data_IF_042586335588
#
_entry.id   IF_042586335588
#
_cell.length_a   1.000
_cell.length_b   1.000
_cell.length_c   1.000
_cell.angle_alpha   90.00
_cell.angle_beta   90.00
_cell.angle_gamma   90.00
#
_symmetry.space_group_name_H-M   'P 1'
#
loop_
_entity.id
_entity.type
_entity.pdbx_description
1 polymer ?
#
# COMPACT_ATOMS: atom_id res chain seq x y z
N UNK A 1 -27.29 6.91 4.50
CA UNK A 1 -25.60 6.51 4.33
C UNK A 1 -24.91 7.78 3.40
N UNK A 2 -23.60 8.09 4.74
CA UNK A 2 -23.05 8.94 3.64
C UNK A 2 -21.75 8.51 2.77
N UNK A 3 -21.83 8.71 1.54
CA UNK A 3 -20.47 8.50 0.98
C UNK A 3 -19.16 8.36 1.93
N UNK A 4 -19.15 9.43 2.36
CA UNK A 4 -17.44 9.71 3.21
C UNK A 4 -17.53 8.37 4.43
N UNK A 5 -18.42 7.54 4.79
CA UNK A 5 -18.15 6.45 5.36
C UNK A 5 -18.89 5.06 4.81
N UNK A 6 -19.07 5.26 3.58
CA UNK A 6 -19.33 3.81 2.82
C UNK A 6 -18.25 3.22 2.74
N UNK A 7 -17.82 2.12 2.60
CA UNK A 7 -16.55 1.26 2.65
C UNK A 7 -16.83 -0.15 2.53
N UNK A 8 -15.96 -0.98 1.70
CA UNK A 8 -15.98 -2.40 2.00
C UNK A 8 -14.84 -3.17 1.71
N UNK A 9 -15.17 -4.12 3.25
CA UNK A 9 -14.09 -4.70 3.39
C UNK A 9 -14.67 -6.66 3.10
N UNK A 10 -14.09 -7.09 2.91
CA UNK A 10 -13.90 -8.46 2.69
C UNK A 10 -13.27 -9.86 2.58
N UNK A 11 -12.87 -10.16 3.32
CA UNK A 11 -11.18 -11.03 3.74
C UNK A 11 -10.44 -10.38 4.93
N UNK A 12 -10.16 -9.28 4.63
CA UNK A 12 -8.84 -8.96 5.37
C UNK A 12 -9.33 -8.38 6.88
N UNK A 13 -10.05 -8.71 6.85
CA UNK A 13 -10.68 -8.91 8.96
C UNK A 13 -9.57 -10.12 8.97
N UNK A 14 -10.42 -11.23 8.31
CA UNK A 14 -10.17 -12.47 8.57
C UNK A 14 -8.19 -12.19 8.71
N UNK A 15 -7.47 -11.70 7.49
CA UNK A 15 -6.21 -11.49 7.31
C UNK A 15 -5.96 -10.83 8.66
N UNK A 16 -6.20 -9.75 8.90
CA UNK A 16 -5.84 -8.84 10.41
C UNK A 16 -6.02 -9.61 11.37
N UNK A 17 -7.00 -10.66 11.88
CA UNK A 17 -6.86 -11.51 12.61
C UNK A 17 -5.78 -12.90 13.28
N UNK A 18 -5.36 -12.82 11.72
CA UNK A 18 -4.16 -14.07 11.65
C UNK A 18 -2.54 -13.39 11.68
N UNK A 19 -2.63 -11.96 11.58
CA UNK A 19 -1.38 -11.18 12.00
C UNK A 19 -0.44 -11.48 13.28
N UNK A 20 0.40 -12.12 13.53
CA UNK A 20 1.24 -12.61 14.41
C UNK A 20 2.05 -11.34 14.88
N UNK A 21 1.28 -10.37 14.97
CA UNK A 21 1.69 -8.95 15.80
C UNK A 21 0.86 -8.28 16.80
N UNK A 22 1.59 -7.50 17.29
CA UNK A 22 0.43 -6.22 17.97
C UNK A 22 0.05 -5.16 17.10
N UNK A 23 -1.36 -5.52 16.96
CA UNK A 23 -1.90 -4.30 16.24
C UNK A 23 -2.82 -2.93 17.21
N UNK A 24 -2.87 -3.43 18.60
CA UNK A 24 -3.43 -2.04 19.57
C UNK A 24 -3.01 -1.10 19.04
N UNK A 25 -3.98 -0.16 19.07
CA UNK A 25 -3.25 1.35 18.75
C UNK A 25 -2.66 1.69 17.34
N UNK A 26 -3.08 1.12 16.08
CA UNK A 26 -2.26 1.57 15.35
C UNK A 26 -3.25 1.13 14.06
N UNK A 27 -2.39 1.74 13.23
CA UNK A 27 -2.89 1.71 11.63
C UNK A 27 -2.36 0.34 11.22
N UNK A 28 -3.18 -0.50 10.53
CA UNK A 28 -3.06 -1.55 9.86
C UNK A 28 -2.65 -1.31 8.12
N UNK A 29 -1.68 -1.47 7.87
CA UNK A 29 -1.80 -1.19 5.93
C UNK A 29 -2.32 -2.76 5.59
N UNK A 30 -2.73 -3.06 4.58
CA UNK A 30 -2.71 -4.80 3.88
C UNK A 30 -2.49 -3.84 2.12
N UNK A 31 -1.48 -3.79 1.57
CA UNK A 31 -1.18 -3.71 0.02
C UNK A 31 -1.39 -4.61 -0.43
N UNK A 32 -2.68 -4.25 -1.16
CA UNK A 32 -2.56 -5.29 -2.17
C UNK A 32 -3.41 -4.58 -3.64
N UNK A 33 -4.37 -5.58 -4.50
CA UNK A 33 -5.30 -4.99 -5.13
C UNK A 33 -6.13 -3.72 -4.93
N UNK A 34 -6.71 -3.96 -3.70
CA UNK A 34 -7.23 -3.07 -3.12
C UNK A 34 -6.91 -3.01 -1.84
N UNK A 35 -5.90 -1.95 -1.25
CA UNK A 35 -5.15 -1.60 -0.27
C UNK A 35 -6.39 -1.44 0.98
N UNK A 36 -5.71 -1.63 1.73
CA UNK A 36 -6.49 -1.34 2.99
C UNK A 36 -5.60 -0.46 4.10
N UNK A 37 -6.43 0.46 4.20
CA UNK A 37 -5.62 1.35 5.81
C UNK A 37 -7.00 1.03 6.70
N UNK A 38 -6.96 0.09 8.08
CA UNK A 38 -7.71 -0.24 8.92
C UNK A 38 -6.77 0.56 10.48
N UNK A 39 -8.10 1.21 10.77
CA UNK A 39 -7.66 1.59 12.45
C UNK A 39 -8.12 1.04 13.34
N UNK A 40 -7.46 0.66 14.11
CA UNK A 40 -7.27 -0.28 15.36
C UNK A 40 -7.31 0.36 16.74
N UNK A 41 -8.23 0.34 17.17
CA UNK A 41 -7.96 0.94 18.95
C UNK A 41 -7.07 0.10 20.06
N UNK A 42 -7.14 0.77 20.88
CA UNK A 42 -6.65 0.02 22.44
C UNK A 42 -7.10 -1.31 22.55
N UNK A 43 -8.46 -1.44 22.10
CA UNK A 43 -8.82 -2.67 23.14
C UNK A 43 -8.82 -3.39 21.35
N UNK A 44 -8.19 -3.48 20.34
CA UNK A 44 -8.43 -4.28 19.61
C UNK A 44 -9.54 -4.48 18.29
N UNK A 45 -10.09 -3.64 18.64
CA UNK A 45 -11.48 -3.44 17.66
C UNK A 45 -11.08 -2.30 16.41
N UNK A 46 -11.63 -2.90 15.30
CA UNK A 46 -12.33 -2.34 13.95
C UNK A 46 -12.94 -0.60 14.26
N UNK A 47 -12.11 -0.13 14.12
CA UNK A 47 -12.76 1.76 14.26
C UNK A 47 -13.35 2.11 13.21
N UNK A 48 -12.50 2.16 11.96
CA UNK A 48 -12.60 2.71 10.82
C UNK A 48 -11.90 2.18 9.71
N UNK A 49 -12.18 2.11 8.80
CA UNK A 49 -11.35 1.48 7.26
C UNK A 49 -11.45 2.47 6.30
N UNK A 50 -10.33 2.23 5.39
CA UNK A 50 -10.32 2.86 4.03
C UNK A 50 -9.71 2.28 2.73
N UNK A 51 -10.35 1.84 1.77
CA UNK A 51 -9.91 1.35 0.62
C UNK A 51 -9.40 1.98 -0.41
N UNK A 52 -8.10 1.55 -1.04
CA UNK A 52 -7.30 2.43 -2.51
C UNK A 52 -7.37 1.35 -3.22
N UNK A 53 -7.44 1.84 -4.58
CA UNK A 53 -7.56 0.95 -5.76
C UNK A 53 -6.25 0.62 -6.34
N UNK A 54 -4.57 1.28 -4.91
CA UNK A 54 -3.82 1.19 -5.35
C UNK A 54 -2.79 -0.03 -6.74
N UNK A 55 -3.14 -1.21 -6.56
CA UNK A 55 -2.68 -2.34 -6.64
C UNK A 55 -3.18 -2.64 -8.17
N UNK A 56 -4.42 -2.19 -8.14
CA UNK A 56 -5.33 -2.56 -9.54
C UNK A 56 -5.36 -1.14 -10.63
N UNK A 57 -4.96 0.12 -10.31
CA UNK A 57 -4.45 0.81 -10.89
C UNK A 57 -3.18 0.82 -11.45
N UNK A 58 -2.32 0.08 -10.58
CA UNK A 58 -1.10 -0.53 -11.31
C UNK A 58 -1.17 -1.40 -12.21
N UNK A 59 -2.00 -2.52 -12.24
CA UNK A 59 -2.07 -3.36 -13.09
C UNK A 59 -2.81 -2.73 -14.66
N UNK A 60 -3.46 -1.90 -14.29
CA UNK A 60 -4.81 -1.17 -15.18
C UNK A 60 -3.66 -0.54 -16.01
N UNK A 61 -2.69 0.35 -15.28
CA UNK A 61 -2.13 1.29 -16.12
C UNK A 61 -0.88 0.46 -16.92
N UNK A 62 -0.16 -0.30 -16.08
CA UNK A 62 0.71 -0.66 -16.52
C UNK A 62 0.41 -1.58 -17.86
N UNK A 63 -0.71 -2.05 -18.29
CA UNK A 63 -1.25 -3.50 -19.16
C UNK A 63 -2.19 -2.43 -20.40
N UNK A 64 -2.80 -1.54 -19.89
CA UNK A 64 -3.66 -1.26 -21.01
C UNK A 64 -3.14 0.26 -21.29
N UNK A 65 -2.28 1.06 -20.81
CA UNK A 65 -2.02 2.47 -21.46
C UNK A 65 -0.66 2.46 -22.10
N UNK A 66 -0.51 3.36 -22.80
CA UNK A 66 1.06 4.18 -22.90
C UNK A 66 1.69 4.03 -22.19
N UNK A 67 1.81 3.24 -21.05
CA UNK A 67 2.43 3.49 -20.17
C UNK A 67 3.17 1.21 -20.17
N UNK A 68 2.61 0.67 -20.81
CA UNK A 68 2.43 -0.59 -21.19
C UNK A 68 3.83 -1.07 -21.17
N UNK A 69 4.92 -0.61 -22.39
CA UNK A 69 5.95 -0.14 -22.55
C UNK A 69 7.15 0.06 -21.50
N UNK A 70 6.54 1.25 -20.69
CA UNK A 70 7.47 1.34 -19.91
C UNK A 70 7.50 1.04 -18.45
N UNK A 71 6.65 0.47 -17.83
CA UNK A 71 6.46 0.26 -16.66
C UNK A 71 6.03 -1.49 -16.68
N UNK A 72 7.25 -1.65 -15.80
CA UNK A 72 7.36 -3.72 -15.83
C UNK A 72 7.33 -3.93 -14.75
N UNK A 73 6.37 -4.46 -13.77
CA UNK A 73 5.68 -5.06 -12.39
C UNK A 73 6.75 -5.68 -12.31
N UNK A 74 7.78 -6.61 -13.00
CA UNK A 74 8.38 -7.37 -12.72
C UNK A 74 10.12 -6.77 -12.27
N UNK A 75 9.74 -5.98 -12.31
CA UNK A 75 11.09 -5.04 -11.86
C UNK A 75 10.93 -4.53 -9.96
N UNK A 76 12.09 -4.37 -9.62
CA UNK A 76 12.44 -4.11 -8.71
C UNK A 76 11.99 -2.20 -8.39
N UNK A 77 11.39 -1.71 -7.70
CA UNK A 77 11.55 -0.09 -7.89
C UNK A 77 12.46 0.07 -7.26
N UNK A 78 13.39 1.36 -7.97
CA UNK A 78 14.34 2.28 -7.79
C UNK A 78 14.09 2.56 -6.59
N UNK A 79 14.58 3.15 -5.73
CA UNK A 79 14.33 3.94 -4.30
C UNK A 79 14.39 5.50 -4.67
N UNK A 80 15.37 5.47 -5.37
CA UNK A 80 15.77 7.07 -5.60
C UNK A 80 14.41 7.30 -7.04
N UNK A 81 14.34 6.88 -7.50
CA UNK A 81 12.95 7.17 -8.32
C UNK A 81 11.53 7.27 -7.40
N UNK A 82 11.35 6.23 -7.02
CA UNK A 82 10.31 6.32 -6.14
C UNK A 82 9.80 7.46 -5.33
N UNK A 83 11.37 8.29 -4.78
CA UNK A 83 11.50 9.23 -3.87
C UNK A 83 11.00 9.94 -5.11
N UNK A 84 11.71 10.29 -6.17
CA UNK A 84 11.65 11.55 -7.16
C UNK A 84 9.96 11.13 -7.65
N UNK A 85 9.55 10.17 -7.81
CA UNK A 85 7.79 9.77 -7.90
C UNK A 85 7.43 10.49 -7.47
N UNK A 86 7.16 10.55 -6.05
CA UNK A 86 6.76 10.95 -5.01
C UNK A 86 6.17 12.40 -4.65
N UNK A 87 7.70 13.08 -4.61
CA UNK A 87 7.79 14.41 -4.51
C UNK A 87 7.13 14.82 -6.11
N UNK A 88 7.47 14.47 -7.08
CA UNK A 88 7.13 15.17 -8.33
C UNK A 88 5.21 15.11 -8.07
N UNK A 89 5.17 14.19 -8.19
CA UNK A 89 3.14 14.01 -7.89
C UNK A 89 2.97 15.23 -7.12
N UNK A 90 3.80 15.41 -5.86
CA UNK A 90 3.36 16.32 -4.53
C UNK A 90 2.75 17.62 -5.39
N UNK A 91 4.13 17.87 -6.46
CA UNK A 91 4.19 19.57 -7.12
C UNK A 91 3.57 18.99 -7.99
N UNK A 92 2.97 18.34 -8.76
CA UNK A 92 2.32 18.11 -10.19
C UNK A 92 0.73 17.25 -10.34
N UNK A 93 0.83 16.78 -9.44
CA UNK A 93 -0.64 15.87 -9.43
C UNK A 93 -0.19 14.58 -10.31
N UNK A 94 -1.08 14.12 -10.45
CA UNK A 94 -0.92 12.42 -10.67
C UNK A 94 -0.82 12.28 -12.27
N UNK A 95 -1.66 12.93 -13.03
CA UNK A 95 -2.25 12.53 -14.41
C UNK A 95 -1.00 13.32 -15.02
N UNK A 96 -0.07 14.16 -15.03
CA UNK A 96 0.80 14.73 -14.85
C UNK A 96 2.26 13.78 -15.05
N UNK A 97 2.32 13.24 -13.63
CA UNK A 97 3.63 12.57 -13.48
C UNK A 97 3.74 10.74 -13.56
N UNK A 98 1.86 10.55 -14.29
CA UNK A 98 1.92 9.07 -15.09
C UNK A 98 2.19 9.44 -16.48
N UNK A 99 2.34 10.88 -17.37
CA UNK A 99 2.44 11.19 -18.37
C UNK A 99 4.35 11.41 -18.48
N UNK A 100 4.83 11.96 -17.03
CA UNK A 100 6.47 11.91 -17.35
C UNK A 100 7.09 10.40 -17.12
N UNK A 101 6.37 9.70 -16.46
CA UNK A 101 6.99 8.27 -16.27
C UNK A 101 7.25 7.93 -17.70
N UNK A 102 6.63 7.96 -19.05
CA UNK A 102 6.65 7.71 -20.36
C UNK A 102 7.97 8.85 -20.79
N UNK A 103 8.35 9.82 -20.09
CA UNK A 103 8.91 10.83 -20.81
C UNK A 103 10.67 10.51 -20.53
N UNK A 104 10.31 10.11 -19.15
CA UNK A 104 11.50 9.55 -18.26
C UNK A 104 12.51 8.09 -19.15
N UNK A 105 11.56 7.50 -19.97
CA UNK A 105 11.75 6.23 -20.68
C UNK A 105 12.21 6.63 -21.86
N UNK A 106 11.36 7.47 -22.84
CA UNK A 106 11.99 7.78 -24.09
C UNK A 106 13.01 8.81 -23.99
N UNK A 107 13.34 9.64 -23.19
CA UNK A 107 13.95 11.05 -23.43
C UNK A 107 15.37 10.75 -22.47
N UNK A 108 15.04 10.52 -21.55
CA UNK A 108 16.18 10.16 -20.39
C UNK A 108 16.98 8.73 -19.77
N UNK A 109 16.26 7.88 -21.06
CA UNK A 109 16.52 6.40 -21.46
C UNK A 109 16.81 5.82 -19.83
N UNK A 110 15.85 6.26 -18.62
CA UNK A 110 15.93 5.33 -17.78
C UNK A 110 15.56 3.89 -17.74
N UNK A 111 16.09 3.12 -17.07
CA UNK A 111 15.80 1.83 -16.60
C UNK A 111 14.68 1.09 -16.51
N UNK A 112 14.40 -0.30 -16.31
CA UNK A 112 12.71 -0.58 -15.77
C UNK A 112 12.97 -0.70 -14.44
N UNK A 113 13.94 -0.54 -13.34
CA UNK A 113 13.69 -0.18 -12.28
C UNK A 113 13.02 1.22 -12.07
N UNK A 114 14.15 2.30 -12.39
CA UNK A 114 13.88 3.61 -12.48
C UNK A 114 12.38 4.01 -12.83
N UNK A 115 12.20 3.33 -13.85
CA UNK A 115 10.67 4.08 -14.40
C UNK A 115 9.68 3.42 -13.76
N UNK A 116 9.80 2.29 -13.27
CA UNK A 116 8.91 1.62 -12.16
C UNK A 116 9.35 2.23 -10.85
N UNK A 117 10.07 2.69 -10.47
CA UNK A 117 10.21 3.60 -8.92
C UNK A 117 9.46 4.77 -9.06
N UNK A 118 9.48 5.47 -10.23
CA UNK A 118 8.89 6.79 -10.58
C UNK A 118 7.38 6.52 -10.50
N UNK A 119 6.97 5.78 -11.42
CA UNK A 119 5.99 5.19 -11.56
C UNK A 119 5.14 5.20 -10.31
N UNK A 120 5.80 4.17 -9.49
CA UNK A 120 5.11 3.20 -8.19
C UNK A 120 5.08 4.91 -6.82
N UNK A 121 6.24 5.65 -7.10
CA UNK A 121 5.98 6.90 -6.09
C UNK A 121 5.12 7.65 -6.63
N UNK A 122 4.64 8.23 -7.76
CA UNK A 122 3.66 9.08 -7.79
C UNK A 122 2.15 8.16 -7.93
N UNK A 123 2.27 6.85 -8.00
CA UNK A 123 1.05 6.49 -7.74
C UNK A 123 0.29 6.11 -6.27
N UNK A 124 1.63 5.66 -5.51
CA UNK A 124 1.58 6.03 -3.67
C UNK A 124 1.09 6.97 -2.94
N UNK A 125 1.48 8.40 -3.40
CA UNK A 125 1.62 9.83 -2.80
C UNK A 125 0.52 10.05 -2.08
N UNK A 126 -0.94 9.91 -3.21
CA UNK A 126 -2.07 9.94 -2.47
C UNK A 126 -2.42 9.17 -1.42
N UNK A 127 -2.11 8.04 -1.31
CA UNK A 127 -2.51 6.91 -0.07
C UNK A 127 -1.35 7.63 0.70
N UNK A 128 -0.21 7.37 0.78
CA UNK A 128 1.14 7.95 1.53
C UNK A 128 0.40 8.75 2.46
N UNK A 129 0.44 9.71 1.61
CA UNK A 129 0.48 11.31 2.46
C UNK A 129 -1.26 11.10 2.88
N UNK A 130 -2.22 10.37 2.68
CA UNK A 130 -3.43 10.39 3.85
C UNK A 130 -3.20 9.80 4.88
N UNK A 131 -2.34 8.50 4.45
CA UNK A 131 -2.12 7.23 5.96
C UNK A 131 -0.99 8.22 6.91
N UNK A 132 -0.20 9.34 6.72
CA UNK A 132 0.55 10.22 6.93
C UNK A 132 -0.41 11.03 7.86
N UNK A 133 -1.22 11.55 7.93
CA UNK A 133 -2.24 12.46 7.86
C UNK A 133 -3.10 11.90 9.50
N UNK A 134 -3.05 10.36 9.55
CA UNK A 134 -3.59 9.76 10.88
C UNK A 134 -3.20 10.23 11.78
N UNK A 135 -4.17 10.19 12.85
CA UNK A 135 -3.11 10.36 14.45
C UNK A 135 -2.33 9.33 15.37
N UNK A 136 -2.65 8.15 14.57
CA UNK A 136 -1.71 7.05 15.05
C UNK A 136 -0.22 7.10 15.10
N UNK A 137 0.18 7.04 15.95
CA UNK A 137 1.92 6.88 15.55
C UNK A 137 2.51 5.47 15.20
N UNK A 138 1.73 4.20 15.53
CA UNK A 138 1.94 3.24 14.76
C UNK A 138 1.86 2.71 13.70
N UNK A 139 2.05 2.10 12.44
CA UNK A 139 1.65 1.84 11.16
C UNK A 139 2.71 0.19 11.16
N UNK A 140 1.42 -0.90 11.01
CA UNK A 140 1.88 -1.88 10.95
C UNK A 140 1.41 -2.33 9.25
N UNK A 141 2.50 -2.45 8.60
CA UNK A 141 2.11 -3.04 7.38
C UNK A 141 2.52 -4.44 6.91
N UNK A 142 1.33 -5.33 6.45
CA UNK A 142 1.37 -6.43 6.22
C UNK A 142 0.69 -6.33 4.40
N UNK A 143 0.31 -7.72 3.95
CA UNK A 143 -0.05 -7.70 2.59
C UNK A 143 1.41 -8.27 1.54
N UNK A 144 1.00 -7.99 0.61
CA UNK A 144 1.78 -8.33 -0.50
C UNK A 144 3.19 -7.52 -0.99
N UNK A 145 3.86 -8.56 -0.81
CA UNK A 145 5.21 -7.81 -1.00
C UNK A 145 5.72 -6.62 -2.04
N UNK A 146 4.83 -6.61 -3.30
CA UNK A 146 5.38 -6.02 -4.24
C UNK A 146 4.67 -4.58 -4.34
N UNK A 147 3.89 -4.26 -3.52
CA UNK A 147 3.22 -3.13 -3.05
C UNK A 147 4.16 -3.14 -1.47
N UNK A 148 4.32 -3.52 -0.48
CA UNK A 148 4.58 -3.57 0.62
C UNK A 148 5.96 -3.07 1.25
N UNK A 149 6.58 -3.38 0.09
CA UNK A 149 8.13 -2.58 0.23
C UNK A 149 8.04 -1.01 -0.35
N UNK A 150 7.71 -0.75 -1.10
CA UNK A 150 7.65 0.54 -1.54
C UNK A 150 7.01 1.67 -0.79
N UNK A 151 5.67 0.81 -0.28
CA UNK A 151 5.06 1.76 0.99
C UNK A 151 5.79 1.48 2.02
N UNK A 152 6.24 0.62 2.46
CA UNK A 152 6.97 0.89 3.79
C UNK A 152 8.53 1.60 3.68
N UNK A 153 9.12 1.48 2.82
CA UNK A 153 9.90 2.79 2.24
C UNK A 153 9.15 3.86 2.08
N UNK A 154 8.15 4.48 1.49
CA UNK A 154 7.78 5.86 1.86
C UNK A 154 7.33 6.33 2.98
N UNK A 155 7.38 5.47 3.63
CA UNK A 155 6.28 5.90 5.46
C UNK A 155 7.89 6.05 6.05
N UNK A 156 8.83 5.14 6.02
CA UNK A 156 9.70 5.90 6.76
C UNK A 156 10.59 7.05 6.41
N UNK A 157 10.52 7.47 4.72
CA UNK A 157 11.14 8.43 4.71
C UNK A 157 10.21 9.78 4.76
N UNK A 158 8.85 9.67 4.84
CA UNK A 158 8.30 10.83 5.02
C UNK A 158 7.22 11.19 6.38
N UNK A 159 7.46 9.86 6.91
CA UNK A 159 6.53 10.11 8.61
C UNK A 159 7.70 9.90 9.59
N UNK A 160 7.53 9.94 10.68
CA UNK A 160 7.92 10.08 11.99
C UNK A 160 7.35 8.89 12.85
N UNK A 161 6.71 8.08 12.26
CA UNK A 161 5.74 7.16 12.49
C UNK A 161 6.38 5.90 13.42
N UNK A 162 6.29 5.07 13.79
CA UNK A 162 6.92 3.63 14.24
C UNK A 162 6.01 2.88 13.18
N UNK A 163 6.84 2.38 11.99
CA UNK A 163 6.63 1.33 10.69
C UNK A 163 7.25 -0.11 11.19
N UNK A 164 6.27 -0.63 11.44
CA UNK A 164 6.32 -2.39 11.74
C UNK A 164 6.53 -2.87 10.26
N UNK A 165 7.24 -3.66 9.30
CA UNK A 165 6.67 -4.31 8.45
C UNK A 165 6.87 -6.12 9.28
N UNK A 166 5.59 -6.68 8.63
CA UNK A 166 5.56 -7.84 8.59
C UNK A 166 6.24 -8.74 8.21
N UNK A 167 7.02 -9.51 8.23
CA UNK A 167 7.92 -10.80 7.52
C UNK A 167 6.62 -11.24 6.12
N UNK A 168 7.37 -11.59 5.17
CA UNK A 168 6.39 -12.18 4.00
C UNK A 168 6.00 -13.45 4.56
N UNK A 169 6.91 -14.48 5.17
CA UNK A 169 5.77 -15.74 5.33
C UNK A 169 4.80 -15.65 6.55
N UNK A 170 4.95 -14.43 7.56
CA UNK A 170 3.67 -14.33 8.64
C UNK A 170 2.39 -13.49 7.46
N UNK A 171 3.06 -12.67 6.79
CA UNK A 171 1.53 -12.19 5.89
C UNK A 171 0.64 -13.12 5.24
N UNK A 172 1.28 -14.19 4.26
CA UNK A 172 0.73 -15.17 3.48
C UNK A 172 -0.01 -15.82 4.28
N UNK A 173 0.82 -16.09 5.24
CA UNK A 173 -0.04 -16.81 6.27
C UNK A 173 -1.23 -16.41 7.61
N UNK A 174 -1.39 -15.20 7.33
CA UNK A 174 -2.15 -14.70 8.15
C UNK A 174 -3.44 -15.01 8.14
N UNK A 175 -4.35 -14.81 6.34
CA UNK A 175 -5.81 -15.55 6.22
C UNK A 175 -6.17 -17.15 6.79
N UNK A 176 -5.10 -18.07 6.47
CA UNK A 176 -5.04 -19.05 7.45
C UNK A 176 -4.95 -19.44 8.62
N UNK A 177 -4.52 -18.26 9.56
CA UNK A 177 -4.00 -18.07 10.72
C UNK A 177 -5.54 -17.30 11.43
N UNK A 178 -5.80 -16.98 10.94
CA UNK A 178 -6.97 -16.13 11.04
C UNK A 178 -8.58 -16.89 11.16
N UNK A 179 -8.55 -17.47 9.76
CA UNK A 179 -9.67 -18.96 9.78
C UNK A 179 -9.37 -19.61 10.97
N UNK A 180 -8.30 -20.20 11.27
CA UNK A 180 -8.27 -21.24 12.40
C UNK A 180 -8.34 -20.41 14.00
N UNK A 181 -8.44 -19.33 14.31
CA UNK A 181 -8.57 -18.01 15.15
C UNK A 181 -10.27 -18.36 15.16
N UNK A 182 -10.93 -17.73 13.66
CA UNK A 182 -12.21 -17.95 14.36
C UNK A 182 -12.95 -19.07 14.55
N UNK A 183 -12.46 -20.22 14.09
CA UNK A 183 -13.03 -21.72 14.42
C UNK A 183 -12.84 -21.71 15.87
N UNK A 184 -11.62 -21.53 16.63
CA UNK A 184 -11.31 -22.23 17.65
C UNK A 184 -12.07 -21.09 18.54
N UNK A 185 -12.49 -20.05 18.23
CA UNK A 185 -13.67 -19.29 18.84
C UNK A 185 -15.34 -19.75 18.98
N UNK A 186 -15.35 -19.94 17.32
CA UNK A 186 -16.83 -20.55 17.77
C UNK A 186 -17.46 -21.61 18.04
N UNK A 187 -16.02 -22.86 18.16
CA UNK A 187 -16.55 -24.27 18.73
C UNK A 187 -16.01 -24.42 20.01
N UNK A 188 -15.90 -23.21 20.60
CA UNK A 188 -15.82 -23.17 22.21
C UNK A 188 -17.17 -22.61 22.64
#
# INVERSE_FOLDING_TARGET
RKLETADVMRGEETELMGLNVDITDSLVLLPGSHSKCITVSSDSKIVDFHTYLTGEMTHAISKDTILSKTVNMKCEPDRKYLKIGYEYCAKKGINETLFKTRILDMIFKTDGNQSYGFFMGGLLYGEINRIISFPQRRIVVAGKKELKYPTVFLLKEYSEKEIICVDDASADNAPTMGLLKIYSYVGS
#
